data_IF_627294100966
#
_entry.id   IF_627294100966
#
_cell.length_a   1.000
_cell.length_b   1.000
_cell.length_c   1.000
_cell.angle_alpha   90.00
_cell.angle_beta   90.00
_cell.angle_gamma   90.00
#
_symmetry.space_group_name_H-M   'P 1'
#
loop_
_entity.id
_entity.type
_entity.pdbx_description
1 polymer ?
#
# COMPACT_ATOMS: atom_id res chain seq x y z
N UNK A 1 -15.51 -6.11 1.02
CA UNK A 1 -14.03 -5.61 1.50
C UNK A 1 -12.96 -5.95 0.08
N UNK A 2 -12.24 -5.68 -0.60
CA UNK A 2 -10.97 -6.52 -1.72
C UNK A 2 -9.60 -5.66 -0.94
N UNK A 3 -9.06 -7.25 -0.64
CA UNK A 3 -8.05 -7.03 -0.21
C UNK A 3 -6.84 -8.17 -0.77
N UNK A 4 -5.58 -7.76 -1.12
CA UNK A 4 -4.61 -8.06 -1.77
C UNK A 4 -4.01 -9.01 -0.77
N UNK A 5 -3.75 -8.28 0.31
CA UNK A 5 -2.66 -9.18 1.35
C UNK A 5 -3.65 -9.50 2.47
N UNK A 6 -3.20 -10.38 3.14
CA UNK A 6 -3.83 -10.47 4.68
C UNK A 6 -3.20 -11.05 5.83
N UNK A 7 -3.16 -10.78 7.04
CA UNK A 7 -2.10 -11.64 7.90
C UNK A 7 -2.84 -13.49 7.50
N UNK A 8 -1.82 -14.50 7.78
CA UNK A 8 -0.80 -14.26 8.19
C UNK A 8 0.22 -14.05 6.71
N UNK A 9 -0.29 -13.79 5.69
CA UNK A 9 0.30 -13.90 4.35
C UNK A 9 0.45 -12.48 3.87
N UNK A 10 1.61 -11.51 4.46
CA UNK A 10 1.57 -10.10 4.04
C UNK A 10 3.09 -9.67 3.80
N UNK A 11 3.30 -9.01 2.70
CA UNK A 11 4.87 -8.62 2.83
C UNK A 11 5.00 -7.17 3.03
N UNK A 12 3.91 -6.33 3.41
CA UNK A 12 4.33 -4.79 3.99
C UNK A 12 3.03 -4.06 4.21
N UNK A 13 3.07 -3.25 4.88
CA UNK A 13 2.66 -2.28 5.58
C UNK A 13 0.52 -2.00 5.01
N UNK A 14 0.69 -2.37 3.91
CA UNK A 14 -0.88 -2.50 3.38
C UNK A 14 -1.41 -3.69 3.91
N UNK A 15 -1.13 -4.66 3.66
CA UNK A 15 -2.07 -6.46 4.87
C UNK A 15 -1.94 -5.78 6.12
N UNK A 16 -0.95 -4.65 7.21
CA UNK A 16 -1.44 -5.04 8.44
C UNK A 16 -2.23 -3.80 8.35
N UNK A 17 -2.37 -3.10 7.54
CA UNK A 17 -3.55 -1.86 7.59
C UNK A 17 -5.28 -1.85 7.24
N UNK A 18 -5.17 -3.44 5.90
CA UNK A 18 -6.27 -3.84 5.93
C UNK A 18 -6.57 -4.97 6.88
N UNK A 19 -6.00 -5.17 7.53
CA UNK A 19 -6.50 -6.02 9.29
C UNK A 19 -7.12 -5.10 9.98
N UNK A 20 -6.10 -4.29 10.28
CA UNK A 20 -6.18 -3.58 11.63
C UNK A 20 -8.09 -2.57 11.44
N UNK A 21 -8.37 -1.99 9.81
CA UNK A 21 -8.89 -1.51 9.68
C UNK A 21 -10.37 -2.51 9.45
N UNK A 22 -10.36 -2.99 8.90
CA UNK A 22 -11.15 -4.77 8.88
C UNK A 22 -11.85 -4.84 10.19
N UNK A 23 -10.74 -5.51 11.20
CA UNK A 23 -11.29 -5.79 12.36
C UNK A 23 -11.80 -4.61 13.17
N UNK A 24 -11.48 -3.50 13.03
CA UNK A 24 -11.97 -2.19 13.35
C UNK A 24 -13.70 -2.00 12.68
N UNK A 25 -13.53 -2.19 11.49
CA UNK A 25 -14.75 -1.85 11.18
C UNK A 25 -15.85 -2.95 11.06
N UNK A 26 -15.56 -4.19 11.09
CA UNK A 26 -16.61 -5.29 11.80
C UNK A 26 -17.06 -5.13 13.03
N UNK A 27 -16.45 -4.34 13.53
CA UNK A 27 -17.25 -4.54 14.85
C UNK A 27 -18.32 -3.67 14.71
N UNK A 28 -18.49 -2.88 13.67
CA UNK A 28 -19.46 -1.67 13.36
C UNK A 28 -20.75 -2.18 12.13
N UNK A 29 -20.54 -2.87 11.89
CA UNK A 29 -20.88 -3.62 10.18
C UNK A 29 -20.69 -5.08 9.95
N UNK A 30 -21.98 -5.82 9.54
CA UNK A 30 -21.09 -7.01 8.81
C UNK A 30 -20.10 -6.74 7.71
N UNK A 31 -19.03 -7.78 7.61
CA UNK A 31 -17.83 -7.35 6.80
C UNK A 31 -17.46 -8.51 6.40
N UNK A 32 -17.10 -8.68 5.07
CA UNK A 32 -16.74 -9.79 4.17
C UNK A 32 -15.37 -9.27 3.49
N UNK A 33 -14.32 -10.03 3.77
CA UNK A 33 -12.92 -9.74 3.24
C UNK A 33 -12.95 -10.73 2.36
N UNK A 34 -12.36 -10.43 1.39
CA UNK A 34 -12.12 -11.41 -0.11
C UNK A 34 -10.08 -11.01 -0.23
N UNK A 35 -9.63 -12.04 -0.04
CA UNK A 35 -8.21 -12.19 -0.35
C UNK A 35 -7.95 -13.04 -1.51
N UNK A 36 -6.96 -13.01 -2.40
CA UNK A 36 -6.43 -14.34 -3.38
C UNK A 36 -5.90 -15.71 -2.43
N UNK A 37 -5.25 -14.95 -0.88
CA UNK A 37 -4.79 -16.50 -0.33
C UNK A 37 -5.19 -15.70 0.78
N UNK A 38 -5.73 -17.33 2.06
CA UNK A 38 -6.03 -16.63 3.29
C UNK A 38 -5.38 -18.14 3.79
N UNK A 39 -4.90 -17.93 5.38
CA UNK A 39 -4.30 -19.39 6.09
C UNK A 39 -5.83 -19.68 6.77
N UNK A 40 -6.47 -21.16 6.67
CA UNK A 40 -7.26 -21.24 7.29
C UNK A 40 -7.66 -21.42 8.48
N UNK A 41 -6.64 -21.44 9.09
CA UNK A 41 -6.16 -21.43 10.81
C UNK A 41 -6.56 -20.14 11.46
N UNK A 42 -6.27 -18.70 10.97
CA UNK A 42 -6.05 -17.21 10.93
C UNK A 42 -7.66 -17.30 10.79
N UNK A 43 -7.94 -16.56 12.07
CA UNK A 43 -9.35 -16.17 12.04
C UNK A 43 -9.55 -14.29 12.69
N UNK A 44 -9.66 -14.03 11.69
CA UNK A 44 -9.88 -12.23 12.42
C UNK A 44 -11.26 -11.86 12.48
N UNK A 45 -10.63 -11.02 13.90
CA UNK A 45 -11.95 -10.92 14.70
C UNK A 45 -12.69 -9.85 13.75
N UNK A 46 -13.91 -10.49 13.65
CA UNK A 46 -15.31 -9.50 13.49
C UNK A 46 -15.16 -9.31 12.04
N UNK A 47 -14.56 -10.16 11.00
CA UNK A 47 -14.49 -10.47 9.76
C UNK A 47 -14.62 -11.64 8.92
N UNK A 48 -15.19 -11.78 8.11
CA UNK A 48 -15.36 -12.76 7.66
C UNK A 48 -14.18 -13.16 6.69
N UNK A 49 -13.17 -14.06 6.48
CA UNK A 49 -12.11 -13.88 5.85
C UNK A 49 -12.67 -14.80 4.69
N UNK A 50 -12.21 -14.61 3.66
CA UNK A 50 -13.19 -15.43 2.10
C UNK A 50 -11.39 -15.54 1.45
N UNK A 51 -10.73 -16.95 1.23
CA UNK A 51 -9.55 -16.76 0.46
C UNK A 51 -9.67 -17.81 -0.60
N UNK A 52 -9.65 -16.93 -1.29
CA UNK A 52 -9.63 -17.55 -3.60
C UNK A 52 -9.19 -18.91 -3.32
N UNK A 53 -7.97 -19.28 -2.80
CA UNK A 53 -7.35 -20.56 -2.31
C UNK A 53 -8.41 -21.52 -1.53
N UNK A 54 -9.53 -20.85 -1.04
CA UNK A 54 -10.33 -22.06 -0.41
C UNK A 54 -11.65 -22.16 -0.95
N UNK A 55 -12.29 -21.28 -2.34
CA UNK A 55 -13.16 -21.43 -2.92
C UNK A 55 -13.01 -22.65 -4.02
N UNK A 56 -14.35 -23.05 -4.02
CA UNK A 56 -14.78 -24.19 -5.01
C UNK A 56 -15.18 -23.46 -6.44
N UNK A 57 -14.52 -23.27 -7.23
CA UNK A 57 -14.90 -22.55 -8.51
C UNK A 57 -16.34 -23.28 -9.75
N UNK A 58 -15.86 -24.58 -8.93
CA UNK A 58 -17.28 -25.25 -9.97
C UNK A 58 -18.56 -25.37 -9.54
N UNK A 59 -18.69 -24.61 -7.76
CA UNK A 59 -20.03 -24.20 -7.54
C UNK A 59 -20.68 -23.34 -8.13
N UNK A 60 -19.79 -21.80 -8.27
CA UNK A 60 -19.80 -20.18 -8.77
C UNK A 60 -20.25 -20.72 -10.36
N UNK A 61 -19.40 -21.59 -11.20
CA UNK A 61 -19.63 -21.72 -12.59
C UNK A 61 -21.47 -21.70 -12.71
N UNK A 62 -22.22 -22.78 -12.07
CA UNK A 62 -23.45 -22.99 -12.38
C UNK A 62 -24.65 -22.36 -12.41
N UNK A 63 -24.35 -21.38 -11.75
CA UNK A 63 -25.16 -20.09 -11.22
C UNK A 63 -25.44 -18.85 -12.26
N UNK A 64 -24.03 -18.51 -13.10
CA UNK A 64 -23.49 -17.25 -14.03
C UNK A 64 -24.09 -17.50 -15.46
N UNK A 65 -23.48 -18.99 -15.88
CA UNK A 65 -23.99 -18.89 -17.20
C UNK A 65 -24.81 -18.53 -18.40
N UNK A 66 -26.03 -17.77 -17.90
CA UNK A 66 -27.03 -17.04 -18.59
C UNK A 66 -26.96 -15.95 -18.80
N UNK A 67 -26.19 -15.34 -17.56
CA UNK A 67 -25.95 -13.22 -17.30
C UNK A 67 -24.40 -12.95 -17.92
N UNK A 68 -23.70 -14.30 -18.34
CA UNK A 68 -22.37 -13.57 -18.46
C UNK A 68 -22.35 -13.55 -20.52
N UNK A 69 -23.42 -14.05 -21.03
CA UNK A 69 -23.33 -13.33 -22.66
C UNK A 69 -23.69 -11.84 -22.97
N UNK A 70 -24.35 -11.43 -22.06
CA UNK A 70 -24.44 -9.89 -22.19
C UNK A 70 -23.66 -9.02 -21.84
N UNK A 71 -22.85 -9.37 -20.77
CA UNK A 71 -21.88 -8.38 -20.20
C UNK A 71 -20.70 -8.59 -20.89
N UNK A 72 -20.21 -9.77 -21.35
CA UNK A 72 -19.14 -10.18 -22.49
C UNK A 72 -18.73 -9.37 -23.39
N UNK A 73 -20.36 -8.73 -24.16
CA UNK A 73 -20.38 -7.82 -25.44
C UNK A 73 -19.30 -6.75 -24.93
N UNK A 74 -19.85 -6.24 -23.94
CA UNK A 74 -19.26 -4.68 -23.16
C UNK A 74 -17.78 -4.86 -23.08
N UNK A 75 -17.18 -5.36 -22.90
CA UNK A 75 -15.40 -5.49 -22.07
C UNK A 75 -15.02 -6.14 -22.51
N UNK A 76 -13.90 -6.42 -23.84
CA UNK A 76 -13.24 -7.35 -24.12
C UNK A 76 -11.69 -7.08 -23.65
N UNK A 77 -11.30 -7.35 -23.45
CA UNK A 77 -9.75 -7.52 -22.56
C UNK A 77 -9.00 -8.06 -23.38
N UNK A 78 -8.32 -7.40 -24.55
CA UNK A 78 -7.39 -8.36 -24.93
C UNK A 78 -6.38 -8.03 -24.16
N UNK A 79 -5.70 -9.30 -24.07
CA UNK A 79 -3.94 -9.84 -23.48
C UNK A 79 -3.05 -9.20 -24.25
N UNK A 80 -2.72 -8.30 -23.53
CA UNK A 80 -1.34 -7.42 -24.32
C UNK A 80 -0.50 -8.34 -23.04
N UNK A 81 1.01 -9.35 -24.37
CA UNK A 81 2.09 -9.66 -23.38
C UNK A 81 3.16 -8.90 -23.04
N UNK A 82 2.60 -7.98 -21.35
CA UNK A 82 3.79 -7.02 -21.33
C UNK A 82 4.44 -7.61 -19.90
N UNK A 83 5.93 -7.52 -20.12
CA UNK A 83 6.64 -8.20 -19.73
C UNK A 83 7.02 -7.04 -18.55
N UNK A 84 6.19 -6.13 -17.54
CA UNK A 84 6.59 -5.37 -17.05
C UNK A 84 6.37 -5.78 -15.20
N UNK A 85 7.35 -5.62 -14.65
CA UNK A 85 7.44 -6.34 -13.25
C UNK A 85 7.17 -5.00 -12.65
N UNK A 86 6.00 -5.31 -11.57
CA UNK A 86 5.11 -4.15 -10.92
C UNK A 86 5.80 -3.28 -9.77
N UNK A 87 7.58 -3.90 -9.84
CA UNK A 87 8.35 -3.03 -9.11
C UNK A 87 9.38 -2.76 -9.76
N UNK A 88 9.84 -2.89 -10.76
CA UNK A 88 11.25 -2.78 -11.54
C UNK A 88 11.11 -1.06 -11.43
N UNK A 89 12.87 -1.02 -11.44
CA UNK A 89 13.74 -0.05 -10.67
C UNK A 89 13.52 1.13 -11.91
N UNK A 90 13.46 2.21 -11.82
CA UNK A 90 13.75 3.46 -12.90
C UNK A 90 14.93 3.52 -13.89
N UNK A 91 15.94 2.49 -13.73
CA UNK A 91 17.27 2.05 -14.24
C UNK A 91 16.95 1.00 -15.34
N UNK A 92 16.11 -0.14 -14.92
CA UNK A 92 15.70 -0.66 -16.08
C UNK A 92 14.41 -0.34 -17.21
N UNK A 93 13.80 0.90 -16.96
CA UNK A 93 12.64 1.28 -17.43
C UNK A 93 13.46 1.98 -18.93
N UNK A 94 14.90 3.22 -18.60
CA UNK A 94 15.54 3.77 -19.31
C UNK A 94 16.05 3.11 -20.67
N UNK A 95 16.28 1.67 -20.71
CA UNK A 95 16.91 1.02 -21.52
C UNK A 95 15.97 0.49 -22.62
N UNK A 96 14.32 0.94 -22.55
CA UNK A 96 13.17 -0.05 -23.78
C UNK A 96 12.56 1.18 -24.55
N UNK A 97 13.12 2.19 -25.03
CA UNK A 97 12.58 3.59 -24.95
C UNK A 97 11.93 2.73 -26.66
N UNK A 98 12.36 1.51 -27.15
CA UNK A 98 12.13 1.49 -28.85
C UNK A 98 10.61 0.69 -29.39
N UNK A 99 9.89 0.21 -27.99
CA UNK A 99 8.69 0.17 -28.40
C UNK A 99 7.48 0.40 -26.78
N UNK A 100 7.01 1.16 -27.59
CA UNK A 100 6.10 1.80 -27.07
C UNK A 100 4.49 1.10 -27.40
N UNK A 101 4.34 -0.01 -26.48
CA UNK A 101 2.25 -0.79 -26.41
C UNK A 101 1.80 0.47 -26.53
N UNK A 102 0.69 0.97 -27.58
CA UNK A 102 -0.19 1.72 -27.23
C UNK A 102 -1.43 1.04 -26.76
N UNK A 103 -1.66 1.04 -25.99
CA UNK A 103 -3.23 0.71 -25.31
C UNK A 103 -4.11 1.04 -26.14
N UNK A 104 -4.66 0.34 -26.98
CA UNK A 104 -5.86 0.73 -27.62
C UNK A 104 -7.61 -0.28 -27.11
N UNK A 105 -8.56 0.21 -26.51
CA UNK A 105 -9.49 -0.27 -26.27
C UNK A 105 -10.46 -0.07 -27.18
N UNK A 106 -10.33 -1.42 -27.83
CA UNK A 106 -10.86 -1.39 -29.59
C UNK A 106 -12.22 -1.45 -28.52
N UNK A 107 -13.33 -1.01 -28.65
CA UNK A 107 -14.87 -1.39 -29.57
C UNK A 107 -14.84 -2.33 -30.41
N UNK A 108 -15.01 -3.66 -30.93
CA UNK A 108 -15.92 -4.37 -32.56
C UNK A 108 -16.86 -4.60 -31.74
N UNK A 109 -17.65 -4.49 -32.73
CA UNK A 109 -19.36 -5.44 -33.17
C UNK A 109 -19.01 -6.55 -33.51
N UNK A 110 -19.05 -7.21 -32.46
CA UNK A 110 -18.77 -9.25 -32.80
C UNK A 110 -20.31 -9.53 -34.02
N UNK A 111 -20.29 -9.63 -35.06
CA UNK A 111 -20.80 -10.06 -36.24
C UNK A 111 -20.75 -11.46 -35.61
N UNK A 112 -22.50 -12.05 -34.94
CA UNK A 112 -22.56 -13.88 -35.46
C UNK A 112 -22.28 -14.73 -35.83
N UNK A 113 -21.01 -15.45 -35.33
CA UNK A 113 -20.46 -16.68 -35.87
C UNK A 113 -20.35 -17.70 -34.86
N UNK A 114 -21.31 -18.76 -34.90
CA UNK A 114 -21.17 -19.72 -33.98
C UNK A 114 -19.76 -20.64 -34.33
N UNK A 115 -18.77 -20.15 -33.35
CA UNK A 115 -17.90 -21.37 -32.92
C UNK A 115 -17.82 -22.12 -31.66
N UNK A 116 -18.67 -23.36 -31.92
CA UNK A 116 -18.01 -24.28 -30.95
C UNK A 116 -16.73 -24.11 -29.93
N UNK A 117 -16.89 -23.84 -28.71
CA UNK A 117 -15.96 -23.22 -27.51
C UNK A 117 -14.95 -24.32 -27.75
N UNK A 118 -13.48 -23.91 -27.61
CA UNK A 118 -12.50 -24.53 -26.76
C UNK A 118 -12.30 -23.56 -25.45
N UNK A 119 -13.07 -24.62 -24.52
CA UNK A 119 -13.24 -24.03 -23.17
C UNK A 119 -11.65 -23.92 -22.79
N UNK A 120 -10.83 -22.96 -22.21
CA UNK A 120 -9.88 -22.85 -21.33
C UNK A 120 -10.46 -23.43 -20.12
N UNK A 121 -9.22 -24.39 -19.66
CA UNK A 121 -9.75 -24.71 -18.65
C UNK A 121 -9.51 -24.07 -17.29
N UNK A 122 -10.91 -23.46 -16.94
CA UNK A 122 -10.36 -22.60 -15.53
C UNK A 122 -10.03 -23.37 -14.11
N UNK A 123 -8.86 -23.17 -14.13
CA UNK A 123 -8.16 -23.80 -12.44
C UNK A 123 -9.21 -23.94 -11.45
N UNK A 124 -9.15 -25.87 -10.74
CA UNK A 124 -10.19 -25.53 -9.71
C UNK A 124 -10.24 -24.62 -8.48
N UNK A 125 -9.55 -24.12 -8.66
CA UNK A 125 -8.45 -23.36 -6.99
C UNK A 125 -8.05 -22.02 -7.70
N UNK A 126 -8.25 -21.29 -7.26
CA UNK A 126 -7.35 -20.03 -7.57
C UNK A 126 -5.20 -20.72 -6.55
N UNK A 127 -4.64 -20.98 -7.86
CA UNK A 127 -3.08 -21.38 -6.59
C UNK A 127 -2.65 -20.40 -7.32
N UNK A 128 -2.02 -19.48 -5.72
CA UNK A 128 -0.79 -18.44 -5.53
C UNK A 128 -0.06 -18.89 -4.57
N UNK A 129 1.28 -19.10 -5.23
CA UNK A 129 2.55 -19.08 -4.37
C UNK A 129 3.39 -18.05 -4.13
N UNK A 130 3.47 -16.74 -4.72
CA UNK A 130 3.91 -15.72 -4.51
C UNK A 130 3.08 -14.99 -4.92
N UNK A 131 2.19 -13.88 -3.65
CA UNK A 131 1.71 -12.11 -4.47
C UNK A 131 2.24 -11.58 -5.59
N UNK A 132 3.42 -11.53 -5.53
CA UNK A 132 3.68 -10.42 -6.34
C UNK A 132 5.13 -10.71 -6.80
N UNK A 133 5.10 -12.31 -7.90
CA UNK A 133 5.78 -13.06 -8.61
C UNK A 133 5.74 -12.03 -10.45
N UNK A 134 6.55 -12.95 -11.07
CA UNK A 134 6.26 -12.05 -12.32
C UNK A 134 5.30 -12.31 -13.21
N UNK A 135 3.94 -13.06 -12.41
CA UNK A 135 2.83 -13.26 -13.69
C UNK A 135 1.78 -12.34 -12.70
N UNK A 136 2.42 -11.09 -12.18
CA UNK A 136 1.47 -10.68 -11.18
C UNK A 136 0.54 -9.98 -11.77
N UNK A 137 0.59 -9.16 -12.87
CA UNK A 137 -0.64 -8.71 -13.86
C UNK A 137 -1.72 -9.51 -14.17
N UNK A 138 -1.21 -11.07 -14.44
CA UNK A 138 -2.40 -11.67 -15.05
C UNK A 138 -3.21 -12.54 -13.67
N UNK A 139 -2.58 -12.48 -12.52
CA UNK A 139 -2.93 -13.48 -11.27
C UNK A 139 -4.27 -11.94 -10.60
N UNK A 140 -4.04 -10.37 -11.19
CA UNK A 140 -5.06 -9.30 -10.74
C UNK A 140 -6.13 -9.79 -11.52
N UNK A 141 -6.53 -9.80 -13.05
CA UNK A 141 -6.85 -9.99 -13.92
C UNK A 141 -7.88 -11.51 -13.50
N UNK A 142 -7.02 -12.30 -13.10
CA UNK A 142 -7.75 -13.89 -12.62
C UNK A 142 -8.44 -13.61 -11.33
N UNK A 143 -7.55 -12.65 -9.97
CA UNK A 143 -8.47 -12.48 -8.96
C UNK A 143 -9.72 -11.97 -9.35
N UNK A 144 -9.38 -10.61 -10.32
CA UNK A 144 -10.30 -9.51 -10.49
C UNK A 144 -11.87 -10.47 -11.21
N UNK A 145 -11.90 -11.45 -12.01
CA UNK A 145 -13.28 -12.31 -12.97
C UNK A 145 -13.46 -13.03 -11.44
N UNK A 146 -12.79 -13.56 -10.85
CA UNK A 146 -13.38 -14.65 -9.60
C UNK A 146 -14.48 -13.34 -9.32
N UNK A 147 -13.30 -12.73 -8.16
CA UNK A 147 -14.02 -12.07 -6.97
C UNK A 147 -15.11 -11.19 -7.78
N UNK A 148 -15.36 -10.58 -9.09
CA UNK A 148 -16.66 -10.23 -9.73
C UNK A 148 -17.61 -11.59 -9.65
N UNK A 149 -17.19 -12.80 -9.99
CA UNK A 149 -18.41 -13.98 -10.20
C UNK A 149 -18.44 -14.48 -8.47
N UNK A 150 -18.05 -13.90 -8.02
CA UNK A 150 -18.02 -14.46 -6.25
C UNK A 150 -18.81 -13.51 -5.98
N UNK A 151 -19.19 -12.21 -5.89
CA UNK A 151 -19.78 -11.02 -5.08
C UNK A 151 -21.14 -11.52 -6.03
N UNK A 152 -22.03 -11.89 -6.94
CA UNK A 152 -23.20 -11.82 -7.45
C UNK A 152 -23.78 -12.45 -6.95
N UNK A 153 -23.13 -14.27 -5.89
CA UNK A 153 -23.58 -14.91 -4.64
C UNK A 153 -23.65 -13.91 -3.41
N UNK A 154 -23.04 -13.33 -3.40
CA UNK A 154 -23.17 -12.54 -1.46
C UNK A 154 -24.16 -11.16 -1.68
N UNK A 155 -25.04 -10.82 -0.91
CA UNK A 155 -25.48 -10.17 -0.28
C UNK A 155 -25.09 -8.60 0.27
N UNK A 156 -24.77 -7.49 -0.47
CA UNK A 156 -24.10 -6.49 0.23
C UNK A 156 -24.31 -5.31 -0.45
N UNK A 157 -23.87 -4.32 0.33
CA UNK A 157 -24.33 -2.76 0.20
C UNK A 157 -23.36 -2.24 -0.93
N UNK A 158 -22.04 -2.55 -0.23
CA UNK A 158 -20.87 -1.12 -0.69
C UNK A 158 -19.73 -2.29 -1.56
N UNK A 159 -19.07 -1.72 -2.45
CA UNK A 159 -17.56 -2.93 -2.60
C UNK A 159 -16.38 -1.69 -1.75
N UNK A 160 -15.38 -1.99 -0.96
CA UNK A 160 -14.55 -1.65 -0.93
C UNK A 160 -13.34 -2.30 -1.54
N UNK A 161 -12.44 -1.45 -2.02
CA UNK A 161 -11.28 -2.09 -2.96
C UNK A 161 -10.22 -1.34 -2.01
N UNK A 162 -9.27 -2.41 -2.20
CA UNK A 162 -7.69 -1.26 -1.21
C UNK A 162 -6.42 -2.04 -2.54
N UNK A 163 -6.09 -0.70 -2.62
CA UNK A 163 -4.71 -0.29 -3.95
C UNK A 163 -5.31 -1.10 -5.34
N UNK A 164 -4.47 -0.59 -6.16
CA UNK A 164 -4.46 -1.19 -7.22
C UNK A 164 -4.95 -2.86 -7.83
N UNK A 165 -4.34 -3.35 -7.00
CA UNK A 165 -4.43 -5.01 -7.26
C UNK A 165 -5.74 -5.26 -7.04
N UNK A 166 -6.56 -4.56 -6.62
CA UNK A 166 -8.07 -5.30 -6.36
C UNK A 166 -9.21 -3.96 -6.93
N UNK A 167 -8.79 -2.56 -7.80
CA UNK A 167 -9.20 -1.99 -8.53
C UNK A 167 -10.30 -2.28 -9.27
N UNK A 168 -9.45 -3.63 -10.22
CA UNK A 168 -10.30 -3.46 -11.52
C UNK A 168 -11.57 -4.71 -10.89
N UNK A 169 -11.02 -5.61 -10.11
CA UNK A 169 -12.24 -6.63 -9.41
C UNK A 169 -13.29 -5.45 -8.97
N UNK A 170 -13.07 -4.52 -8.09
CA UNK A 170 -13.68 -3.54 -7.79
C UNK A 170 -14.70 -2.70 -8.92
N UNK A 171 -14.15 -2.18 -9.80
CA UNK A 171 -15.00 -1.66 -11.22
C UNK A 171 -15.93 -2.99 -11.96
N UNK A 172 -15.19 -4.29 -11.95
CA UNK A 172 -16.44 -5.47 -12.50
C UNK A 172 -17.26 -5.90 -11.46
N UNK A 173 -17.22 -5.97 -10.05
CA UNK A 173 -18.20 -5.93 -9.25
C UNK A 173 -19.26 -4.13 -9.13
N UNK A 174 -18.94 -3.17 -9.41
CA UNK A 174 -20.19 -2.40 -9.32
C UNK A 174 -20.60 -2.22 -10.83
N UNK A 175 -19.78 -2.86 -11.95
CA UNK A 175 -20.88 -2.82 -13.32
C UNK A 175 -21.75 -4.27 -13.41
N UNK A 176 -21.25 -4.76 -12.74
CA UNK A 176 -22.35 -5.89 -12.68
C UNK A 176 -23.62 -6.17 -11.77
N UNK A 177 -23.09 -5.36 -10.17
CA UNK A 177 -24.22 -5.09 -9.34
C UNK A 177 -24.93 -3.97 -9.43
N UNK A 178 -24.63 -3.20 -9.78
CA UNK A 178 -24.71 -1.69 -9.45
C UNK A 178 -24.32 -0.87 -8.21
N UNK A 179 -23.72 -1.98 -7.36
CA UNK A 179 -23.51 -1.56 -5.85
C UNK A 179 -22.21 -0.21 -5.90
N UNK A 180 -22.18 0.79 -5.14
CA UNK A 180 -20.99 1.91 -5.06
C UNK A 180 -19.94 1.25 -4.64
N UNK A 181 -19.21 1.85 -5.39
CA UNK A 181 -17.39 1.34 -5.25
C UNK A 181 -16.60 2.62 -4.62
N UNK A 182 -15.76 2.30 -3.19
CA UNK A 182 -14.74 2.62 -2.62
C UNK A 182 -13.69 2.39 -2.85
N UNK A 183 -12.70 3.25 -3.23
CA UNK A 183 -11.28 2.86 -3.33
C UNK A 183 -10.63 3.09 -2.15
N UNK A 184 -9.65 2.36 -2.14
CA UNK A 184 -8.80 3.32 -0.43
C UNK A 184 -7.25 2.78 -1.12
N UNK A 185 -6.65 3.93 -1.01
CA UNK A 185 -5.33 3.92 -1.80
C UNK A 185 -4.34 4.08 -0.46
N UNK A 186 -3.59 3.23 -0.27
CA UNK A 186 -2.87 2.93 0.30
C UNK A 186 -1.32 3.42 -0.26
N UNK A 187 -1.05 3.38 -1.68
CA UNK A 187 -0.16 3.27 -2.22
C UNK A 187 -0.20 4.07 -4.02
N UNK A 188 0.07 4.34 -4.48
CA UNK A 188 0.23 5.02 -6.04
C UNK A 188 1.46 4.47 -6.78
N UNK A 189 1.11 4.41 -8.10
CA UNK A 189 2.28 4.51 -9.09
C UNK A 189 3.31 5.61 -8.79
N UNK A 190 2.57 6.38 -8.71
CA UNK A 190 3.10 7.46 -8.24
C UNK A 190 4.32 7.95 -7.33
N UNK A 191 3.79 6.65 -5.95
CA UNK A 191 4.99 6.90 -5.05
C UNK A 191 6.08 6.01 -5.79
N UNK A 192 6.02 4.77 -6.00
CA UNK A 192 7.08 3.82 -6.91
C UNK A 192 7.87 4.65 -7.58
N UNK A 193 6.90 4.82 -8.65
CA UNK A 193 7.77 5.79 -10.15
C UNK A 193 7.94 7.01 -10.61
N UNK A 194 7.82 8.04 -9.70
CA UNK A 194 7.30 9.16 -9.36
C UNK A 194 6.56 10.42 -10.30
N UNK A 195 6.44 11.48 -10.59
CA UNK A 195 5.71 12.44 -11.41
C UNK A 195 5.50 11.95 -12.47
N UNK A 196 6.45 11.25 -13.21
CA UNK A 196 6.43 10.74 -14.46
C UNK A 196 6.06 9.17 -15.09
N UNK A 197 4.92 8.83 -14.09
CA UNK A 197 4.48 7.59 -13.80
C UNK A 197 3.78 7.27 -15.12
N UNK A 198 3.94 6.08 -15.83
CA UNK A 198 3.17 5.90 -17.08
C UNK A 198 3.24 4.20 -16.83
N UNK A 199 2.09 3.77 -17.84
CA UNK A 199 2.18 2.37 -17.52
C UNK A 199 0.73 1.58 -17.42
N UNK A 200 0.22 0.34 -17.43
CA UNK A 200 -0.63 -0.40 -16.86
C UNK A 200 -1.21 -0.08 -15.81
N UNK A 201 -0.14 -0.07 -14.71
CA UNK A 201 -0.79 0.42 -13.35
C UNK A 201 -1.27 1.90 -13.16
N UNK A 202 -0.76 3.31 -13.65
CA UNK A 202 -0.84 4.28 -13.64
C UNK A 202 -2.05 4.35 -14.11
N UNK A 203 -2.46 3.82 -15.26
CA UNK A 203 -4.03 4.13 -16.27
C UNK A 203 -4.80 3.48 -15.29
N UNK A 204 -4.37 1.80 -14.88
CA UNK A 204 -6.08 1.27 -14.10
C UNK A 204 -6.43 2.39 -12.40
N UNK A 205 -4.72 2.83 -12.19
CA UNK A 205 -5.44 3.10 -10.80
C UNK A 205 -5.90 4.76 -11.49
N UNK A 206 -5.81 5.55 -12.74
CA UNK A 206 -6.11 6.99 -13.36
C UNK A 206 -7.65 6.23 -13.66
N UNK A 207 -8.04 5.46 -14.12
CA UNK A 207 -9.12 4.88 -14.42
C UNK A 207 -10.13 4.64 -13.60
N UNK A 208 -10.01 3.94 -12.73
CA UNK A 208 -10.34 3.54 -11.35
C UNK A 208 -10.72 4.39 -10.41
N UNK A 209 -10.13 5.26 -10.30
CA UNK A 209 -10.20 6.73 -9.46
C UNK A 209 -11.56 7.72 -10.10
N UNK A 210 -11.09 7.57 -11.31
CA UNK A 210 -12.78 8.26 -11.96
C UNK A 210 -13.74 7.60 -11.73
N UNK A 211 -14.34 6.64 -12.20
CA UNK A 211 -15.19 5.59 -12.19
C UNK A 211 -15.16 5.18 -10.61
N UNK A 212 -15.03 5.04 -9.57
CA UNK A 212 -15.36 4.99 -8.30
C UNK A 212 -16.49 6.45 -7.68
N UNK A 213 -17.12 6.10 -7.10
CA UNK A 213 -18.26 6.80 -6.04
C UNK A 213 -17.79 7.74 -4.96
N UNK A 214 -16.59 6.85 -4.99
CA UNK A 214 -15.92 7.68 -3.53
C UNK A 214 -14.38 7.50 -3.60
N UNK A 215 -13.18 7.98 -3.03
CA UNK A 215 -12.10 7.85 -3.17
C UNK A 215 -11.73 8.18 -1.29
N UNK A 216 -11.06 7.36 -0.67
CA UNK A 216 -10.28 7.20 0.36
C UNK A 216 -8.80 7.58 0.21
N UNK A 217 -8.14 8.50 0.07
CA UNK A 217 -6.86 8.58 0.84
C UNK A 217 -6.07 8.17 2.15
N UNK A 218 -4.78 7.84 2.43
CA UNK A 218 -4.54 7.81 3.64
C UNK A 218 -4.01 8.37 4.21
N UNK A 219 -4.05 10.06 3.55
CA UNK A 219 -3.28 11.08 3.89
C UNK A 219 -3.54 12.40 2.90
N UNK A 220 -3.58 13.61 3.55
CA UNK A 220 -3.56 14.77 2.44
C UNK A 220 -2.67 14.94 1.42
N UNK A 221 -1.53 14.78 1.95
CA UNK A 221 -0.42 13.81 0.98
C UNK A 221 -0.69 13.68 -0.37
N UNK A 222 -1.13 12.17 -0.10
CA UNK A 222 -1.71 11.10 -1.22
C UNK A 222 -3.11 12.20 -2.28
N UNK A 223 -4.15 12.51 -1.15
CA UNK A 223 -5.15 13.31 -1.69
C UNK A 223 -4.30 14.62 -2.74
N UNK A 224 -3.59 14.94 -2.46
CA UNK A 224 -2.94 16.27 -3.49
C UNK A 224 -2.41 15.60 -4.41
N UNK A 225 -1.86 14.04 -4.71
CA UNK A 225 -1.27 13.34 -5.67
C UNK A 225 -2.15 12.92 -6.78
N UNK A 226 -3.30 12.70 -5.82
CA UNK A 226 -4.49 11.92 -6.49
C UNK A 226 -5.36 13.63 -7.14
N UNK A 227 -5.67 14.43 -6.63
CA UNK A 227 -6.38 15.46 -7.46
C UNK A 227 -5.16 16.09 -8.75
N UNK A 228 -3.94 16.40 -7.98
CA UNK A 228 -2.83 16.99 -9.31
C UNK A 228 -2.25 15.98 -10.65
N UNK A 229 -2.54 14.33 -10.13
CA UNK A 229 -1.81 14.08 -11.55
C UNK A 229 -2.49 12.87 -11.87
N UNK A 230 -3.56 12.16 -11.31
CA UNK A 230 -4.85 11.09 -11.21
C UNK A 230 -6.29 11.80 -11.66
N UNK A 231 -6.53 13.22 -11.58
CA UNK A 231 -7.25 14.46 -11.99
C UNK A 231 -8.53 13.49 -10.97
N UNK A 232 -8.21 13.38 -9.62
CA UNK A 232 -9.35 12.71 -9.09
C UNK A 232 -10.49 14.32 -8.81
N UNK A 233 -11.55 14.07 -8.76
CA UNK A 233 -12.51 15.22 -8.31
C UNK A 233 -12.38 15.09 -6.87
N UNK A 234 -11.88 16.55 -6.55
CA UNK A 234 -11.86 16.65 -5.00
C UNK A 234 -12.73 16.38 -3.75
N UNK A 235 -13.86 16.52 -4.40
CA UNK A 235 -14.59 16.17 -3.65
C UNK A 235 -15.04 15.03 -3.24
N UNK A 236 -14.78 14.10 -4.02
CA UNK A 236 -15.07 12.82 -3.92
C UNK A 236 -13.93 11.92 -3.18
N UNK A 237 -12.68 12.75 -2.99
CA UNK A 237 -11.40 11.67 -2.01
C UNK A 237 -11.81 13.03 -0.95
N UNK A 238 -11.55 11.19 0.09
CA UNK A 238 -11.77 11.74 2.15
C UNK A 238 -10.53 10.97 2.20
N UNK A 239 -9.93 11.92 2.96
CA UNK A 239 -8.56 11.91 4.00
C UNK A 239 -9.23 11.10 4.96
N UNK A 240 -9.24 9.55 5.33
CA UNK A 240 -8.49 8.94 6.60
C UNK A 240 -7.55 8.37 6.76
N UNK A 241 -6.77 8.85 7.87
CA UNK A 241 -5.47 8.29 8.23
C UNK A 241 -5.59 6.78 8.60
N UNK A 242 -4.37 6.33 8.29
CA UNK A 242 -4.10 4.77 9.32
C UNK A 242 -3.91 4.84 10.86
N UNK A 243 -3.77 3.91 11.66
CA UNK A 243 -3.26 4.40 12.72
C UNK A 243 -2.55 3.41 13.11
N UNK A 244 -1.95 3.01 14.29
CA UNK A 244 -1.03 2.17 14.92
C UNK A 244 -1.63 1.66 15.97
N UNK A 245 -1.47 0.35 16.52
CA UNK A 245 -1.56 -0.71 17.55
C UNK A 245 -1.37 0.02 18.74
N UNK A 246 -2.51 0.23 20.02
CA UNK A 246 -2.43 0.55 20.82
C UNK A 246 -1.47 -0.71 21.52
N UNK A 247 -0.01 -0.52 21.72
CA UNK A 247 0.89 -1.23 22.49
C UNK A 247 1.73 -0.93 23.30
N UNK A 248 1.98 -1.12 24.44
CA UNK A 248 3.24 -0.75 25.29
C UNK A 248 4.27 -1.00 25.03
N UNK A 249 5.49 -0.40 23.88
CA UNK A 249 6.64 -1.39 24.18
C UNK A 249 7.66 -0.23 24.96
N UNK A 250 8.44 -1.37 25.78
CA UNK A 250 9.21 -1.07 26.77
C UNK A 250 10.87 -0.69 26.02
N UNK A 251 11.43 0.50 26.46
CA UNK A 251 12.40 0.45 26.38
C UNK A 251 13.42 -0.05 26.62
N UNK A 252 14.34 -0.69 25.48
CA UNK A 252 15.55 -1.56 25.76
C UNK A 252 16.63 -0.82 25.78
N UNK A 253 17.80 -1.44 26.33
CA UNK A 253 19.32 -0.94 26.02
C UNK A 253 20.02 -1.71 24.56
N UNK A 254 20.27 -1.24 23.84
CA UNK A 254 21.55 -1.96 22.86
C UNK A 254 22.71 -2.84 23.86
N UNK A 255 23.40 -3.71 23.10
CA UNK A 255 23.97 -4.48 23.89
C UNK A 255 25.53 -3.88 23.70
N UNK A 256 25.89 -2.13 23.39
CA UNK A 256 26.55 -1.70 22.63
C UNK A 256 26.60 -0.01 23.49
N UNK A 257 27.63 0.64 23.68
CA UNK A 257 27.44 2.05 24.37
C UNK A 257 27.50 2.95 23.37
N UNK A 258 27.09 2.66 22.07
CA UNK A 258 27.04 3.66 20.92
C UNK A 258 25.54 4.70 20.87
N UNK A 259 24.79 5.65 20.24
CA UNK A 259 23.65 5.92 19.97
C UNK A 259 22.90 5.14 19.18
N UNK A 260 22.15 4.66 18.66
CA UNK A 260 21.57 3.94 17.65
C UNK A 260 20.54 4.73 16.75
N UNK A 261 20.82 4.27 15.42
CA UNK A 261 19.81 5.47 14.19
C UNK A 261 19.42 3.96 13.74
N UNK A 262 18.37 4.14 13.59
CA UNK A 262 17.64 3.26 12.79
C UNK A 262 16.60 3.61 11.53
N UNK A 263 17.03 3.08 10.42
CA UNK A 263 15.56 3.09 9.25
C UNK A 263 15.01 1.80 9.39
N UNK A 264 13.91 2.10 8.91
CA UNK A 264 12.95 0.41 8.99
C UNK A 264 11.92 0.43 7.73
N UNK A 265 12.05 -0.25 6.66
CA UNK A 265 11.63 -0.07 5.42
C UNK A 265 11.78 -0.76 4.47
N UNK A 266 10.99 -0.89 2.78
CA UNK A 266 11.73 -1.75 1.75
C UNK A 266 13.02 -0.61 1.43
N UNK A 267 14.28 -1.15 0.51
CA UNK A 267 15.24 -0.67 0.05
C UNK A 267 15.18 -0.62 -1.41
N UNK A 268 13.70 0.52 -1.28
CA UNK A 268 13.43 1.21 -2.88
C UNK A 268 14.06 2.47 -2.85
N UNK A 269 13.98 3.20 -4.36
CA UNK A 269 14.12 4.55 -4.66
C UNK A 269 12.64 5.31 -3.48
N UNK A 270 11.89 4.96 -3.63
CA UNK A 270 10.65 5.09 -2.52
C UNK A 270 10.82 5.69 -1.34
N UNK A 271 11.73 5.22 -0.62
CA UNK A 271 11.87 5.20 0.67
C UNK A 271 13.58 5.99 1.27
N UNK A 272 14.01 5.99 -0.02
CA UNK A 272 15.30 7.25 0.05
C UNK A 272 16.26 6.46 1.46
N UNK A 273 16.50 4.91 0.93
CA UNK A 273 17.49 4.51 1.81
C UNK A 273 19.32 4.67 1.31
N UNK A 274 19.13 5.19 0.20
CA UNK A 274 20.73 6.66 -0.27
C UNK A 274 20.83 7.40 0.55
N UNK A 275 19.91 8.45 1.05
CA UNK A 275 19.82 9.66 1.77
C UNK A 275 20.54 9.61 2.96
N UNK A 276 19.80 8.18 3.85
CA UNK A 276 20.09 7.95 4.90
C UNK A 276 21.10 7.10 5.03
N UNK A 277 22.33 6.64 3.58
CA UNK A 277 23.39 5.98 4.22
C UNK A 277 24.43 7.10 3.93
N UNK A 278 24.06 8.25 2.95
CA UNK A 278 24.89 9.69 2.98
C UNK A 278 24.97 10.37 4.11
N UNK A 279 24.15 10.38 4.58
CA UNK A 279 23.52 11.10 6.17
C UNK A 279 24.68 10.36 7.21
N UNK A 280 24.64 9.04 7.28
CA UNK A 280 25.79 8.12 7.84
C UNK A 280 26.86 8.37 7.82
N UNK A 281 27.56 8.42 6.26
CA UNK A 281 28.93 8.64 5.81
C UNK A 281 29.17 10.32 6.26
N UNK A 282 28.40 11.18 6.22
CA UNK A 282 28.55 12.13 6.79
C UNK A 282 28.88 12.60 8.31
N UNK A 283 28.25 11.87 9.26
CA UNK A 283 28.12 11.55 10.86
C UNK A 283 29.33 11.47 10.78
N UNK A 284 29.52 9.70 10.54
CA UNK A 284 30.34 9.04 10.83
C UNK A 284 31.80 9.64 10.94
N UNK A 285 32.04 10.62 9.79
CA UNK A 285 33.16 11.28 9.66
C UNK A 285 33.76 11.97 10.73
N UNK A 286 32.99 12.89 11.44
CA UNK A 286 33.44 13.65 12.82
C UNK A 286 32.55 12.78 13.93
N UNK A 287 31.89 11.80 14.15
CA UNK A 287 31.63 11.03 15.47
C UNK A 287 31.73 9.42 15.53
N UNK A 288 32.20 9.06 16.42
CA UNK A 288 32.84 7.49 16.45
C UNK A 288 31.15 7.03 17.44
N UNK A 289 30.77 7.36 18.02
CA UNK A 289 29.77 7.39 19.09
C UNK A 289 28.25 6.71 18.52
N UNK A 290 28.36 6.61 17.15
CA UNK A 290 26.54 6.69 16.38
C UNK A 290 27.00 5.06 15.84
N UNK A 291 25.57 4.18 15.80
CA UNK A 291 25.86 2.96 15.10
C UNK A 291 24.40 3.72 14.07
N UNK A 292 24.54 2.45 13.03
CA UNK A 292 23.28 2.95 12.18
C UNK A 292 22.84 1.64 11.86
N UNK A 293 21.54 1.14 11.62
CA UNK A 293 21.29 0.07 11.16
C UNK A 293 20.13 0.24 10.49
N UNK A 294 20.09 -0.33 8.95
CA UNK A 294 19.01 -0.59 8.22
C UNK A 294 18.14 -1.86 7.95
N UNK A 295 17.40 -1.98 8.38
CA UNK A 295 16.59 -3.07 8.60
C UNK A 295 15.34 -2.69 7.21
N UNK A 296 15.05 -4.31 6.66
CA UNK A 296 14.30 -4.19 5.14
C UNK A 296 15.31 -4.65 4.22
N UNK A 297 14.60 -5.18 3.07
CA UNK A 297 15.39 -5.81 1.56
C UNK A 297 14.91 -5.45 0.66
N UNK A 298 14.88 -5.04 -0.46
CA UNK A 298 14.63 -4.38 -1.88
C UNK A 298 15.97 -4.59 -2.48
N UNK A 299 15.35 -3.98 -3.61
CA UNK A 299 16.51 -3.86 -4.96
C UNK A 299 17.66 -3.51 -4.68
N UNK A 300 17.52 -2.25 -4.17
CA UNK A 300 19.04 -1.21 -3.70
C UNK A 300 19.84 -1.88 -2.63
N UNK A 301 19.57 -2.81 -2.58
CA UNK A 301 20.21 -3.55 -1.56
C UNK A 301 21.92 -3.84 -1.06
N UNK A 302 21.92 -4.57 -3.06
CA UNK A 302 23.50 -4.45 -3.26
C UNK A 302 24.39 -3.16 -3.56
N UNK A 303 23.36 -2.33 -4.01
CA UNK A 303 24.05 -1.40 -4.23
C UNK A 303 24.49 -0.22 -2.94
N UNK A 304 23.65 -0.64 -2.34
CA UNK A 304 23.69 0.49 -0.68
C UNK A 304 25.32 -0.60 0.02
N UNK A 305 24.98 -2.00 -0.01
CA UNK A 305 25.91 -2.52 0.95
C UNK A 305 27.28 -2.25 0.22
N UNK A 306 27.69 -2.32 -1.17
CA UNK A 306 29.20 -1.89 -2.03
C UNK A 306 29.52 -0.05 -1.80
N UNK A 307 28.44 0.43 -1.48
CA UNK A 307 28.53 2.09 -1.00
C UNK A 307 28.59 1.99 0.25
N UNK A 308 28.47 1.33 1.18
CA UNK A 308 28.73 1.09 2.83
C UNK A 308 30.17 0.95 2.95
N UNK A 309 30.43 -0.26 2.08
CA UNK A 309 31.98 -0.74 2.03
C UNK A 309 33.02 0.32 1.18
N UNK A 310 32.61 0.92 0.40
CA UNK A 310 33.44 2.52 0.06
C UNK A 310 33.65 2.94 0.81
N UNK A 311 33.14 3.95 1.46
CA UNK A 311 32.65 4.58 2.41
C UNK A 311 33.53 3.86 3.90
N UNK A 312 34.12 2.81 3.63
CA UNK A 312 34.57 1.91 4.91
C UNK A 312 33.64 2.45 6.40
N UNK A 313 32.59 2.35 6.54
CA UNK A 313 31.54 2.58 7.54
C UNK A 313 30.75 1.42 8.12
N UNK A 314 31.94 -0.41 7.62
CA UNK A 314 30.95 -2.11 8.04
C UNK A 314 31.48 -1.84 9.65
N UNK A 315 31.88 -1.14 10.21
CA UNK A 315 31.98 -1.29 11.84
C UNK A 315 30.98 -0.32 12.69
N UNK A 316 30.13 0.40 12.03
CA UNK A 316 29.34 1.38 12.73
C UNK A 316 27.90 1.06 11.53
N UNK A 317 27.72 0.72 10.54
CA UNK A 317 26.93 0.69 9.53
C UNK A 317 26.27 -0.81 9.44
N UNK A 318 25.44 -1.10 9.54
CA UNK A 318 24.79 -2.36 9.60
C UNK A 318 23.73 -2.86 9.05
N UNK A 319 23.15 -3.69 8.05
CA UNK A 319 22.03 -4.04 7.38
C UNK A 319 21.49 -5.64 8.23
N UNK A 320 20.22 -4.98 8.76
CA UNK A 320 19.63 -5.74 9.31
C UNK A 320 18.83 -7.50 8.58
N UNK A 321 18.32 -6.89 7.46
CA UNK A 321 17.56 -7.51 6.05
C UNK A 321 16.34 -7.76 6.37
N UNK A 322 15.31 -8.17 6.01
CA UNK A 322 14.12 -8.20 6.79
C UNK A 322 13.66 -9.07 7.95
N UNK A 323 12.77 -8.02 8.54
CA UNK A 323 12.47 -8.01 10.33
C UNK A 323 11.14 -8.55 10.27
N UNK A 324 10.63 -9.73 11.46
CA UNK A 324 9.50 -9.89 11.80
C UNK A 324 8.89 -8.60 12.38
N UNK A 325 7.91 -8.74 12.80
CA UNK A 325 7.51 -7.57 13.48
C UNK A 325 7.54 -7.62 15.12
N UNK A 326 8.43 -8.41 15.37
CA UNK A 326 8.41 -8.90 17.11
C UNK A 326 9.95 -8.24 16.75
N UNK A 327 10.81 -8.27 16.09
CA UNK A 327 12.09 -7.89 15.50
C UNK A 327 12.40 -6.55 15.65
N UNK A 328 11.56 -6.17 14.44
CA UNK A 328 11.39 -4.73 14.45
C UNK A 328 10.85 -3.95 15.63
N UNK A 329 9.59 -4.29 16.17
CA UNK A 329 9.70 -3.90 17.65
C UNK A 329 11.05 -3.68 18.52
N UNK A 330 11.66 -5.11 18.71
CA UNK A 330 12.54 -4.97 19.56
C UNK A 330 14.14 -4.25 18.92
N UNK A 331 14.03 -3.95 17.72
CA UNK A 331 14.90 -2.84 17.16
C UNK A 331 14.25 -1.40 17.21
N UNK A 332 13.14 -0.88 17.22
CA UNK A 332 12.67 0.41 17.86
C UNK A 332 13.20 0.38 19.15
N UNK A 333 12.78 -0.13 19.88
CA UNK A 333 12.68 -0.17 21.39
C UNK A 333 13.81 0.30 21.75
N UNK A 334 15.04 -0.36 21.34
CA UNK A 334 16.38 -0.18 21.20
C UNK A 334 16.88 1.01 20.58
N UNK A 335 16.47 1.68 19.46
CA UNK A 335 16.79 3.00 18.58
C UNK A 335 16.74 4.22 19.89
N UNK A 336 18.22 5.25 19.26
CA UNK A 336 17.92 6.24 19.86
C UNK A 336 16.92 7.68 18.73
N UNK A 337 17.25 6.89 17.61
CA UNK A 337 16.52 7.81 16.49
C UNK A 337 16.32 7.02 15.29
N UNK A 338 14.75 7.40 15.07
CA UNK A 338 13.97 6.89 13.79
C UNK A 338 14.43 7.72 12.83
N UNK A 339 14.40 7.37 11.82
CA UNK A 339 14.66 7.60 10.41
C UNK A 339 14.15 7.47 9.23
N UNK A 340 13.08 7.98 8.41
CA UNK A 340 12.22 7.56 7.20
C UNK A 340 12.26 9.03 6.59
N UNK A 341 13.45 9.10 5.80
CA UNK A 341 13.90 10.20 4.45
C UNK A 341 13.08 9.82 3.04
N UNK A 342 12.04 8.96 3.29
CA UNK A 342 11.40 8.99 1.49
C UNK A 342 10.96 9.83 1.06
N UNK A 343 11.14 9.72 0.00
CA UNK A 343 11.13 10.81 -1.82
C UNK A 343 9.72 10.87 -1.83
N UNK A 344 8.63 10.01 -1.62
CA UNK A 344 7.37 9.71 -1.09
C UNK A 344 7.04 8.59 -0.51
N UNK A 345 6.09 9.04 0.66
CA UNK A 345 5.43 8.21 1.77
C UNK A 345 3.65 8.53 1.34
N UNK A 346 3.10 7.38 1.11
CA UNK A 346 1.91 7.87 1.00
C UNK A 346 1.43 7.90 2.88
N UNK A 347 1.61 7.24 3.63
CA UNK A 347 1.41 7.32 5.13
C UNK A 347 2.20 6.89 5.96
N UNK A 348 3.09 6.22 6.15
CA UNK A 348 4.39 5.58 7.14
C UNK A 348 4.30 5.12 8.26
N UNK A 349 3.81 4.05 8.35
CA UNK A 349 3.49 3.26 9.52
C UNK A 349 4.41 2.98 10.35
N UNK A 350 5.90 2.82 9.87
CA UNK A 350 6.66 2.46 10.66
C UNK A 350 7.35 3.48 11.20
N UNK A 351 6.78 4.80 11.25
CA UNK A 351 7.13 6.27 11.96
C UNK A 351 6.23 6.00 12.88
N UNK A 352 5.07 5.62 13.17
CA UNK A 352 4.22 5.53 13.74
C UNK A 352 4.73 4.70 14.96
N UNK A 353 5.00 3.81 14.52
CA UNK A 353 5.73 2.50 15.39
C UNK A 353 6.52 2.92 16.07
N UNK A 354 7.59 3.78 15.40
CA UNK A 354 8.80 3.96 16.44
C UNK A 354 8.56 5.38 17.31
N UNK A 355 7.91 6.41 16.79
CA UNK A 355 6.77 7.24 17.71
C UNK A 355 6.32 6.66 19.05
N UNK A 356 5.68 5.92 18.55
CA UNK A 356 5.05 4.88 19.68
C UNK A 356 5.68 3.67 20.77
N UNK A 357 6.96 3.51 20.27
CA UNK A 357 7.85 2.87 20.82
C UNK A 357 8.65 4.03 21.63
N UNK A 358 8.52 5.28 21.99
CA UNK A 358 8.76 6.01 22.26
C UNK A 358 10.42 6.76 21.59
N UNK A 359 10.48 6.31 20.33
CA UNK A 359 11.64 7.07 19.49
C UNK A 359 11.63 8.52 19.04
N UNK A 360 12.39 9.28 18.85
CA UNK A 360 12.58 10.60 18.19
C UNK A 360 12.40 10.42 17.04
N UNK A 361 11.47 10.90 16.14
CA UNK A 361 11.44 10.17 14.53
C UNK A 361 12.10 11.63 13.52
N UNK A 362 13.35 11.45 12.88
CA UNK A 362 13.24 11.87 11.46
C UNK A 362 12.31 12.21 10.50
N UNK A 363 11.58 12.88 9.93
CA UNK A 363 10.71 12.25 9.15
C UNK A 363 10.84 13.27 7.38
N UNK A 364 10.61 12.76 6.40
CA UNK A 364 10.65 13.59 5.31
C UNK A 364 9.23 14.34 4.96
N UNK A 365 9.30 15.50 4.79
CA UNK A 365 8.38 16.24 4.29
C UNK A 365 7.19 16.15 4.03
N UNK A 366 7.51 14.33 2.72
CA UNK A 366 6.72 13.58 1.91
C UNK A 366 5.95 13.06 2.30
N UNK A 367 5.33 12.92 3.61
CA UNK A 367 4.85 11.93 4.14
C UNK A 367 3.97 12.36 4.80
N UNK A 368 2.83 11.34 4.82
CA UNK A 368 1.65 11.26 5.48
C UNK A 368 2.14 11.05 7.17
N UNK A 369 2.77 10.68 7.74
CA UNK A 369 3.43 10.01 9.06
C UNK A 369 3.25 12.00 9.50
N UNK A 370 3.94 12.43 8.82
CA UNK A 370 3.74 13.88 9.30
C UNK A 370 2.40 15.01 9.84
N UNK A 371 1.78 14.68 8.97
CA UNK A 371 0.25 14.91 8.96
C UNK A 371 -0.35 14.51 10.79
N UNK A 372 0.50 13.30 11.66
CA UNK A 372 0.17 12.85 12.64
C UNK A 372 0.77 13.37 13.87
N UNK A 373 2.96 13.19 13.16
CA UNK A 373 3.38 13.52 14.58
C UNK A 373 4.40 14.93 13.94
N UNK A 374 2.61 15.59 14.82
CA UNK A 374 2.98 17.44 14.25
C UNK A 374 4.42 17.53 14.69
N UNK A 375 5.05 16.99 16.10
CA UNK A 375 6.28 17.18 17.04
C UNK A 375 7.48 16.75 16.07
N UNK A 376 7.28 15.38 15.14
CA UNK A 376 8.41 14.77 14.81
C UNK A 376 9.17 15.85 13.93
N UNK A 377 10.73 15.55 13.62
CA UNK A 377 11.56 16.72 13.30
C UNK A 377 11.41 16.72 11.55
N UNK A 378 11.05 17.41 10.78
CA UNK A 378 11.14 17.32 9.20
C UNK A 378 12.28 17.63 8.34
N UNK A 379 12.35 17.06 7.80
CA UNK A 379 13.10 17.53 6.53
C UNK A 379 13.17 17.20 5.06
N UNK A 380 13.25 17.82 4.18
CA UNK A 380 13.31 17.52 2.89
C UNK A 380 14.47 16.06 2.29
N UNK A 381 13.40 15.15 1.83
CA UNK A 381 14.26 13.99 1.78
C UNK A 381 15.53 14.16 0.49
N UNK A 382 15.46 14.53 -0.44
CA UNK A 382 16.88 15.80 -0.82
C UNK A 382 18.27 15.84 -0.10
N UNK A 383 17.94 16.19 0.88
CA UNK A 383 18.84 16.86 1.91
C UNK A 383 19.63 16.03 2.92
N UNK A 384 20.31 15.14 2.60
CA UNK A 384 21.12 14.09 3.53
C UNK A 384 21.79 14.96 4.61
N UNK A 385 22.26 16.19 4.22
CA UNK A 385 22.87 17.36 5.40
C UNK A 385 21.89 17.63 5.88
N UNK A 386 20.56 17.87 5.62
CA UNK A 386 19.77 18.09 6.78
C UNK A 386 19.19 17.07 7.49
N UNK A 387 19.11 16.05 7.25
CA UNK A 387 19.15 14.66 7.92
C UNK A 387 19.85 14.41 8.67
N UNK A 388 21.29 14.74 8.39
CA UNK A 388 22.19 14.26 9.29
C UNK A 388 22.53 15.15 10.77
N UNK A 389 22.33 16.71 10.45
CA UNK A 389 22.07 17.99 10.87
C UNK A 389 21.06 17.55 12.42
N UNK A 390 19.77 17.06 11.87
CA UNK A 390 18.72 16.48 12.47
C UNK A 390 18.87 15.72 13.54
N UNK A 391 19.40 14.45 13.04
CA UNK A 391 19.91 13.12 14.16
C UNK A 391 20.70 13.92 15.28
N UNK A 392 21.75 14.23 14.68
CA UNK A 392 23.20 15.02 15.23
C UNK A 392 22.36 16.08 16.47
N UNK A 393 21.54 16.40 15.85
CA UNK A 393 21.15 17.38 17.28
C UNK A 393 20.06 16.73 18.28
N UNK A 394 19.62 15.35 17.89
CA UNK A 394 18.58 15.16 18.55
C UNK A 394 19.39 13.98 19.88
N UNK A 395 20.76 13.79 18.91
CA UNK A 395 21.48 12.96 20.46
C UNK A 395 22.27 13.85 21.46
N UNK A 396 22.70 15.17 20.76
CA UNK A 396 23.53 16.02 21.55
C UNK A 396 22.20 16.63 22.45
N UNK A 397 21.06 16.55 22.11
CA UNK A 397 19.95 17.36 22.79
C UNK A 397 18.75 16.48 23.48
N UNK A 398 19.48 15.78 24.49
CA UNK A 398 18.55 14.58 24.99
C UNK A 398 17.31 15.02 25.57
N UNK A 399 17.38 16.09 26.27
CA UNK A 399 15.90 16.40 27.18
C UNK A 399 15.12 17.12 26.41
N UNK A 400 15.56 18.01 25.34
CA UNK A 400 14.70 18.08 23.93
C UNK A 400 14.04 16.62 23.28
N UNK A 401 14.90 16.14 22.90
CA UNK A 401 14.53 14.65 22.38
C UNK A 401 13.37 14.13 23.12
N UNK A 402 13.70 13.70 24.64
CA UNK A 402 12.22 13.67 25.36
C UNK A 402 11.25 14.25 25.39
N UNK A 403 11.15 15.37 24.97
CA UNK A 403 10.16 16.86 24.97
C UNK A 403 9.23 16.10 23.70
N UNK A 404 10.41 16.25 22.90
CA UNK A 404 9.33 15.84 21.47
C UNK A 404 8.86 14.28 21.37
N UNK A 405 9.59 13.75 22.08
CA UNK A 405 8.89 12.17 22.04
C UNK A 405 7.90 12.28 23.03
N UNK A 406 7.26 13.19 24.02
CA UNK A 406 6.35 13.33 24.37
C UNK A 406 5.16 14.08 24.12
N UNK A 407 5.24 15.03 23.09
CA UNK A 407 4.41 15.64 22.54
C UNK A 407 4.05 14.48 21.19
N UNK A 408 5.24 13.96 20.74
CA UNK A 408 4.73 12.99 19.53
C UNK A 408 3.74 11.65 20.04
N UNK A 409 3.75 11.62 21.15
CA UNK A 409 2.81 10.29 21.75
C UNK A 409 1.65 10.70 22.24
N UNK A 410 1.31 11.73 22.69
CA UNK A 410 0.26 13.12 22.37
C UNK A 410 -0.32 13.40 21.21
N UNK A 411 0.13 13.42 20.00
CA UNK A 411 -0.39 13.61 18.77
C UNK A 411 -0.92 12.54 18.46
N UNK A 412 0.15 11.23 18.39
CA UNK A 412 -0.47 9.60 18.62
C UNK A 412 -1.77 8.98 18.87
N UNK A 413 -2.12 10.29 20.15
CA UNK A 413 -3.69 9.69 20.92
C UNK A 413 -4.05 10.04 20.04
N UNK A 414 -3.96 10.97 19.06
CA UNK A 414 -5.12 11.83 18.35
C UNK A 414 -6.17 10.56 17.48
N UNK A 415 -5.71 9.76 17.27
CA UNK A 415 -5.36 8.54 15.92
C UNK A 415 -5.88 7.71 16.83
N UNK A 416 -6.97 6.55 16.07
CA UNK A 416 -7.06 4.98 16.38
C UNK A 416 -7.64 4.15 15.12
N UNK A 417 -7.58 3.07 14.79
CA UNK A 417 -8.59 2.53 13.55
C UNK A 417 -10.08 2.19 14.21
N UNK A 418 -10.33 2.46 15.78
CA UNK A 418 -12.04 2.69 15.61
C UNK A 418 -12.06 3.92 15.15
N UNK A 419 -11.52 5.16 15.08
CA UNK A 419 -11.85 6.14 14.73
C UNK A 419 -11.76 6.83 13.05
N UNK A 420 -11.05 5.73 12.40
CA UNK A 420 -10.60 5.47 10.93
C UNK A 420 -11.99 4.24 10.43
N UNK A 421 -12.53 3.52 11.34
CA UNK A 421 -13.48 2.82 11.09
C UNK A 421 -15.08 3.51 10.77
N UNK A 422 -14.98 4.64 11.92
CA UNK A 422 -15.96 5.57 12.05
C UNK A 422 -16.45 5.85 10.65
N UNK A 423 -14.91 6.92 10.53
CA UNK A 423 -14.51 7.77 9.24
C UNK A 423 -15.49 6.92 8.07
N UNK A 424 -14.67 5.79 8.12
CA UNK A 424 -15.10 4.85 6.94
C UNK A 424 -16.83 4.54 6.71
N UNK A 425 -17.04 4.53 7.76
CA UNK A 425 -18.80 4.49 7.96
C UNK A 425 -19.73 5.61 7.22
N UNK A 426 -19.40 6.52 7.78
CA UNK A 426 -19.64 8.08 7.27
C UNK A 426 -19.77 8.00 5.70
N UNK A 427 -18.48 7.37 5.39
CA UNK A 427 -18.10 7.45 3.58
C UNK A 427 -19.18 6.52 3.52
N UNK A 428 -19.33 5.27 3.80
CA UNK A 428 -20.43 4.20 2.79
C UNK A 428 -21.85 4.63 2.91
N UNK A 429 -22.26 5.40 4.34
CA UNK A 429 -23.90 5.81 4.70
C UNK A 429 -23.58 7.28 3.43
N UNK A 430 -22.57 7.66 2.98
CA UNK A 430 -22.81 9.32 2.07
C UNK A 430 -22.68 8.35 0.62
N UNK A 431 -22.18 7.57 0.12
CA UNK A 431 -22.13 6.87 -1.24
C UNK A 431 -23.62 5.69 -1.25
N UNK A 432 -24.20 5.44 -0.06
CA UNK A 432 -25.82 4.42 -0.06
C UNK A 432 -26.95 5.28 -0.67
N UNK A 433 -26.52 7.16 -0.03
CA UNK A 433 -27.64 7.83 0.53
C UNK A 433 -27.42 8.84 -1.13
N UNK A 434 -26.62 8.12 -2.18
CA UNK A 434 -26.93 8.63 -3.96
C UNK A 434 -27.93 8.09 -4.64
N UNK A 435 -29.26 8.86 -5.07
CA UNK A 435 -29.56 7.69 -5.95
C UNK A 435 -28.63 7.36 -6.88
N UNK A 436 -28.49 6.15 -7.40
CA UNK A 436 -28.57 5.90 -8.63
C UNK A 436 -29.40 6.93 -9.80
N UNK A 437 -28.48 7.56 -10.23
CA UNK A 437 -28.80 8.25 -11.61
C UNK A 437 -28.87 7.48 -12.92
N UNK A 438 -29.76 6.75 -13.01
CA UNK A 438 -29.91 5.53 -14.16
C UNK A 438 -29.50 6.25 -15.31
N UNK A 439 -28.03 5.87 -15.95
CA UNK A 439 -27.04 6.39 -17.07
C UNK A 439 -28.40 6.22 -17.92
N UNK A 440 -29.47 7.64 -18.31
CA UNK A 440 -29.86 7.69 -19.85
C UNK A 440 -28.88 7.19 -20.64
N UNK A 441 -28.75 5.31 -21.03
CA UNK A 441 -28.53 4.75 -22.64
C UNK A 441 -29.65 5.08 -23.39
N UNK A 442 -29.90 5.71 -23.55
CA UNK A 442 -31.16 6.10 -24.78
C UNK A 442 -30.76 8.02 -25.94
N UNK A 443 -29.92 7.57 -26.71
CA UNK A 443 -30.01 8.45 -27.91
C UNK A 443 -28.10 8.93 -27.93
N UNK A 444 -27.55 8.01 -28.90
CA UNK A 444 -27.54 8.70 -30.41
C UNK A 444 -26.88 7.03 -30.60
#
# INVERSE_FOLDING_TARGET
MLGWEFPPVVNGGLGVACRNLSEALGAFTPLTMIVPRADARYRPENVQLLGLNEVSLRRIRRKILKDEIQVAKKVRLEYVDVDIRAYDTVERVAYREEERPEVFIVEREVEEEESIGQTVPVPRRFQVSDLYGDDLIKRVVQYAEITARLATTLEFDVVHAHDWMTFLSGLMIKAHTGKPLVLHIHSLEYDRSGPESQGWVYELEKHAVQQADTVIAVSEYTRGILVSHYQAPAHRVNVIHNSVEKMEVKRQKPPFSEKLVVFLGRLTGQKGPASFVEAARQLLRRRKDIRFVMAGDGDLRKGLTEQVARFRMGDRFHFAGFLSPEQARSLLAMADVFVMPSVSEPFGLSALEAARAGVPCVLSSRSGASEILHHALQIDPNSPEALSRQVEWLIDHPMEAREIVQQTLTDLGTVSWDQAAQEVLKVYRSVMEIPVVASDVSAV
#
